data_IF_785620224774
#
_entry.id   IF_785620224774
#
_cell.length_a   1.000
_cell.length_b   1.000
_cell.length_c   1.000
_cell.angle_alpha   90.00
_cell.angle_beta   90.00
_cell.angle_gamma   90.00
#
_symmetry.space_group_name_H-M   'P 1'
#
loop_
_entity.id
_entity.type
_entity.pdbx_description
1 polymer ?
#
# COMPACT_ATOMS: atom_id res chain seq x y z
N UNK A 1 6.92 -4.15 -11.01
CA UNK A 1 4.96 -4.29 -10.83
C UNK A 1 4.78 -3.03 -10.31
N UNK A 2 3.52 -3.19 -10.77
CA UNK A 2 2.65 -2.23 -10.53
C UNK A 2 2.47 -1.46 -9.49
N UNK A 3 2.25 0.05 -9.19
CA UNK A 3 2.25 0.45 -8.01
C UNK A 3 1.06 0.15 -7.06
N UNK A 4 0.26 -0.04 -7.76
CA UNK A 4 -1.27 -0.24 -6.94
C UNK A 4 -0.94 -1.76 -6.10
N UNK A 5 -0.43 -2.81 -6.54
CA UNK A 5 0.13 -3.85 -6.24
C UNK A 5 0.37 -3.54 -4.25
N UNK A 6 1.13 -2.56 -4.26
CA UNK A 6 1.63 -1.90 -2.76
C UNK A 6 0.23 -0.99 -1.60
N UNK A 7 -0.46 -1.02 -2.16
CA UNK A 7 -1.80 -0.48 -1.95
C UNK A 7 -2.45 -1.43 -1.56
N UNK A 8 -3.35 -3.24 -2.32
CA UNK A 8 -3.70 -3.99 -2.33
C UNK A 8 -3.52 -4.51 -0.65
N UNK A 9 -2.51 -4.66 0.14
CA UNK A 9 -2.38 -5.50 1.51
C UNK A 9 -3.66 -4.93 2.41
N UNK A 10 -3.54 -3.48 2.48
CA UNK A 10 -4.67 -2.95 3.14
C UNK A 10 -6.19 -3.52 3.05
N UNK A 11 -6.61 -3.26 1.87
CA UNK A 11 -7.86 -4.31 1.35
C UNK A 11 -7.77 -5.71 2.04
N UNK A 12 -7.39 -6.33 1.55
CA UNK A 12 -6.55 -8.15 1.63
C UNK A 12 -6.71 -8.34 3.64
N UNK A 13 -5.94 -7.50 4.17
CA UNK A 13 -5.86 -7.63 5.49
C UNK A 13 -7.30 -7.13 6.08
N UNK A 14 -8.33 -6.61 5.38
CA UNK A 14 -9.61 -6.48 5.89
C UNK A 14 -10.61 -7.69 5.28
N UNK A 15 -10.62 -8.42 4.47
CA UNK A 15 -10.78 -9.50 4.17
C UNK A 15 -10.48 -10.42 4.80
N UNK A 16 -9.18 -10.74 5.49
CA UNK A 16 -9.01 -12.06 5.63
C UNK A 16 -8.98 -11.47 7.74
N UNK A 17 -9.56 -10.57 8.00
CA UNK A 17 -9.15 -9.84 9.25
C UNK A 17 -7.78 -9.98 9.63
N UNK A 18 -6.77 -9.11 8.85
CA UNK A 18 -5.49 -9.16 9.77
C UNK A 18 -5.33 -7.74 10.32
N UNK A 19 -4.80 -7.53 11.22
CA UNK A 19 -4.80 -6.47 11.77
C UNK A 19 -3.65 -5.25 11.64
N UNK A 20 -2.79 -6.19 10.77
CA UNK A 20 -1.47 -5.14 10.60
C UNK A 20 -0.72 -5.94 9.48
N UNK A 21 0.37 -5.20 9.24
CA UNK A 21 1.64 -5.33 7.59
C UNK A 21 2.88 -5.10 8.51
N UNK A 22 3.28 -6.27 8.20
CA UNK A 22 4.78 -6.48 8.42
C UNK A 22 5.85 -6.69 6.87
N UNK A 23 6.98 -5.66 7.05
CA UNK A 23 7.90 -5.36 6.34
C UNK A 23 8.98 -5.55 6.71
N UNK A 24 9.87 -6.39 6.03
CA UNK A 24 10.90 -6.88 6.78
C UNK A 24 12.25 -5.93 6.56
N UNK A 25 11.98 -4.75 6.20
CA UNK A 25 13.11 -3.67 6.22
C UNK A 25 12.38 -2.75 5.06
N UNK A 26 13.10 -1.48 5.80
CA UNK A 26 12.60 -0.24 4.58
C UNK A 26 13.76 0.24 4.10
N UNK A 27 14.72 0.35 4.03
CA UNK A 27 16.24 0.93 4.44
C UNK A 27 17.60 0.29 3.58
N UNK A 28 17.20 -0.59 2.71
CA UNK A 28 18.32 -1.96 2.33
C UNK A 28 18.77 -1.35 1.45
N UNK A 29 20.09 -0.60 1.52
CA UNK A 29 20.64 0.16 0.54
C UNK A 29 22.02 -0.41 0.32
N UNK A 30 22.37 -1.41 0.60
CA UNK A 30 23.72 -1.97 1.23
C UNK A 30 24.65 -2.36 -0.13
N UNK A 31 23.98 -2.31 -1.24
CA UNK A 31 25.42 -2.59 -2.50
C UNK A 31 24.97 -1.71 -3.15
N UNK A 32 24.62 -0.60 -3.84
CA UNK A 32 23.94 0.08 -4.72
C UNK A 32 23.35 1.37 -4.10
N UNK A 33 23.74 2.24 -5.57
CA UNK A 33 23.48 3.83 -5.33
C UNK A 33 22.30 3.94 -5.17
N UNK A 34 21.56 4.41 -4.24
CA UNK A 34 19.84 4.00 -4.23
C UNK A 34 19.46 5.29 -5.42
N UNK A 35 20.18 6.56 -6.25
CA UNK A 35 19.71 7.00 -6.80
C UNK A 35 19.49 6.51 -8.36
N UNK A 36 20.64 5.36 -8.33
CA UNK A 36 21.15 5.19 -10.04
C UNK A 36 20.51 3.73 -10.09
N UNK A 37 20.98 3.27 -9.14
CA UNK A 37 20.10 1.49 -9.18
C UNK A 37 19.38 1.02 -8.41
N UNK A 38 18.47 0.23 -9.22
CA UNK A 38 17.45 -0.05 -8.22
C UNK A 38 17.42 -1.38 -7.65
N UNK A 39 18.62 -2.41 -7.88
CA UNK A 39 18.91 -4.02 -7.71
C UNK A 39 19.12 -4.05 -6.57
N UNK A 40 18.25 -4.16 -5.22
CA UNK A 40 18.54 -4.30 -3.96
C UNK A 40 19.31 -4.86 -3.30
N UNK A 41 18.15 -6.28 -3.80
CA UNK A 41 18.34 -7.29 -2.94
C UNK A 41 18.38 -8.46 -4.26
N UNK A 42 19.15 -9.66 -3.43
CA UNK A 42 19.49 -10.29 -3.76
C UNK A 42 19.75 -10.43 -5.42
N UNK A 43 20.19 -9.61 -6.45
CA UNK A 43 20.56 -9.37 -7.76
C UNK A 43 19.13 -9.55 -8.64
N UNK A 44 17.89 -9.63 -7.93
CA UNK A 44 16.75 -9.80 -8.91
C UNK A 44 15.44 -9.32 -8.18
N UNK A 45 15.76 -8.55 -7.09
CA UNK A 45 14.39 -7.90 -6.87
C UNK A 45 14.66 -6.35 -6.59
N UNK A 46 14.10 -5.67 -7.83
CA UNK A 46 14.43 -4.44 -7.40
C UNK A 46 13.53 -3.51 -6.64
N UNK A 47 14.44 -2.86 -6.02
CA UNK A 47 13.88 -1.85 -4.25
C UNK A 47 13.38 -2.70 -3.08
N UNK A 48 13.39 -4.10 -3.38
CA UNK A 48 13.10 -5.01 -1.96
C UNK A 48 13.48 -4.58 -0.76
N UNK A 49 13.15 -4.36 0.10
CA UNK A 49 13.78 -3.60 1.65
C UNK A 49 13.89 -2.15 1.33
N UNK A 50 13.85 -1.73 0.35
CA UNK A 50 13.95 0.13 0.15
C UNK A 50 12.92 0.74 -0.24
N UNK A 51 12.18 1.48 0.62
CA UNK A 51 10.91 2.16 0.68
C UNK A 51 11.26 4.18 0.94
N UNK A 52 12.22 3.77 1.79
CA UNK A 52 12.79 5.51 1.73
C UNK A 52 13.85 5.82 1.18
N UNK A 53 14.50 6.67 0.38
CA UNK A 53 15.70 7.26 0.05
C UNK A 53 16.55 8.19 1.02
N UNK A 54 17.94 8.12 0.99
CA UNK A 54 18.79 8.86 1.62
C UNK A 54 18.43 10.73 1.39
N UNK A 55 17.51 11.11 1.52
CA UNK A 55 16.91 12.57 1.30
C UNK A 55 18.33 13.61 1.40
N UNK A 56 19.48 13.40 1.97
CA UNK A 56 21.03 13.99 2.11
C UNK A 56 21.67 14.07 0.67
N UNK A 57 22.04 13.13 0.29
CA UNK A 57 22.07 12.62 -1.12
C UNK A 57 21.59 14.01 -2.63
N UNK A 58 20.22 14.27 -2.04
CA UNK A 58 19.50 14.63 -2.78
C UNK A 58 19.41 16.09 -2.49
N UNK A 59 19.94 16.81 -1.18
CA UNK A 59 19.76 18.67 -0.88
C UNK A 59 18.41 18.29 0.48
N UNK A 60 18.06 17.12 0.36
CA UNK A 60 16.63 17.39 1.16
C UNK A 60 16.80 17.09 2.91
N UNK A 61 16.78 17.31 3.90
CA UNK A 61 17.34 17.00 5.36
C UNK A 61 16.31 15.80 5.83
N UNK A 62 16.88 14.87 5.99
CA UNK A 62 15.93 13.65 6.23
C UNK A 62 15.48 12.72 5.39
N UNK A 63 15.09 11.91 5.36
CA UNK A 63 14.69 10.99 4.40
C UNK A 63 13.47 10.65 3.65
N UNK A 64 13.46 10.83 2.51
CA UNK A 64 12.69 10.78 0.89
C UNK A 64 11.72 9.19 0.96
N UNK A 65 10.39 9.68 1.37
CA UNK A 65 9.08 8.56 0.89
C UNK A 65 9.53 8.54 -0.54
N UNK A 66 8.82 7.07 -0.67
CA UNK A 66 8.92 6.13 -2.42
C UNK A 66 7.60 6.61 -2.74
N UNK A 67 7.07 6.60 -3.77
CA UNK A 67 5.77 6.14 -4.57
C UNK A 67 5.25 5.02 -3.54
N UNK A 68 5.98 4.34 -3.76
CA UNK A 68 5.57 2.58 -2.63
C UNK A 68 4.91 2.53 -1.80
N UNK A 69 5.83 3.06 -0.94
CA UNK A 69 5.75 3.71 0.93
C UNK A 69 4.06 4.60 0.86
N UNK A 70 3.79 5.71 0.00
CA UNK A 70 3.06 6.45 0.37
C UNK A 70 1.38 5.37 -0.61
N UNK A 71 1.66 4.73 -1.49
CA UNK A 71 0.53 3.62 -1.90
C UNK A 71 0.17 2.41 -0.56
N UNK A 72 1.51 2.16 -0.19
CA UNK A 72 1.28 1.45 0.79
C UNK A 72 0.12 2.52 1.98
N UNK A 73 0.86 3.45 2.35
CA UNK A 73 0.14 4.41 3.27
C UNK A 73 -1.51 4.31 2.97
N UNK A 74 -1.68 4.52 1.68
CA UNK A 74 -2.74 4.62 1.31
C UNK A 74 -3.71 3.63 1.18
N UNK A 75 -2.88 2.33 0.86
CA UNK A 75 -3.69 1.09 1.15
C UNK A 75 -4.25 0.86 3.34
N UNK A 76 -3.38 1.19 3.81
CA UNK A 76 -3.93 1.62 5.28
C UNK A 76 -4.48 2.08 5.85
N UNK A 77 -4.94 3.71 5.22
CA UNK A 77 -5.86 4.47 4.97
C UNK A 77 -7.43 3.73 4.64
N UNK A 78 -7.37 3.03 3.55
CA UNK A 78 -8.38 2.34 2.72
C UNK A 78 -8.76 1.42 3.90
N UNK A 79 -7.69 0.39 4.43
CA UNK A 79 -8.36 -0.11 5.60
C UNK A 79 -9.19 0.32 6.63
N UNK A 80 -8.93 1.20 7.11
CA UNK A 80 -9.87 2.16 8.17
C UNK A 80 -11.01 2.25 7.91
N UNK A 81 -11.01 3.04 6.31
CA UNK A 81 -12.48 3.32 5.74
C UNK A 81 -12.75 1.76 5.31
N UNK A 82 -12.64 0.57 5.05
CA UNK A 82 -13.00 -0.70 5.33
C UNK A 82 -13.83 -1.03 6.52
N UNK A 83 -13.00 -0.68 7.99
CA UNK A 83 -13.86 -1.09 9.00
C UNK A 83 -14.76 0.10 9.57
N UNK A 84 -14.36 1.43 9.10
CA UNK A 84 -15.29 2.00 9.29
C UNK A 84 -16.92 1.81 8.81
N UNK A 85 -16.36 0.73 8.14
CA UNK A 85 -17.97 0.60 6.64
C UNK A 85 -18.41 -0.51 7.26
N UNK A 86 -18.01 -1.71 8.14
CA UNK A 86 -18.43 -2.42 8.62
C UNK A 86 -18.86 -4.08 7.77
N UNK A 87 -19.86 -4.02 7.95
CA UNK A 87 -20.08 -5.41 6.97
C UNK A 87 -20.05 -5.21 5.46
N UNK A 88 -20.39 -3.60 5.16
CA UNK A 88 -20.35 -3.31 3.67
C UNK A 88 -19.10 -3.43 3.32
N UNK A 89 -18.12 -2.73 4.31
CA UNK A 89 -16.55 -2.76 4.33
C UNK A 89 -16.03 -4.08 3.81
N UNK A 90 -16.32 -5.13 4.63
CA UNK A 90 -15.99 -6.48 4.61
C UNK A 90 -16.16 -7.02 2.95
N UNK A 91 -17.63 -6.85 2.77
CA UNK A 91 -18.06 -6.96 1.35
C UNK A 91 -17.39 -6.66 0.17
N UNK A 92 -17.23 -5.34 0.24
CA UNK A 92 -15.77 -4.19 -0.43
C UNK A 92 -14.72 -4.82 -0.88
N UNK A 93 -14.29 -5.19 0.31
CA UNK A 93 -13.23 -5.90 0.78
C UNK A 93 -12.86 -7.24 0.19
N UNK A 94 -13.64 -8.30 0.21
CA UNK A 94 -13.62 -9.42 -0.78
C UNK A 94 -13.86 -9.15 -2.20
N UNK A 95 -14.76 -8.04 -2.82
CA UNK A 95 -14.80 -7.82 -4.08
C UNK A 95 -13.51 -7.53 -4.78
N UNK A 96 -12.43 -6.40 -3.98
CA UNK A 96 -11.55 -5.75 -4.40
C UNK A 96 -10.49 -6.26 -4.20
N UNK A 97 -10.24 -7.73 -3.33
CA UNK A 97 -9.32 -8.42 -3.23
C UNK A 97 -9.53 -10.31 -3.00
N UNK A 98 -9.75 -10.16 -4.29
CA UNK A 98 -10.69 -11.77 -4.14
C UNK A 98 -10.08 -12.43 -3.59
N UNK A 99 -7.96 -12.53 -3.73
CA UNK A 99 -7.79 -13.60 -2.54
C UNK A 99 -6.13 -13.12 -2.45
N UNK A 100 -5.03 -13.82 -2.00
CA UNK A 100 -4.03 -13.53 -1.97
C UNK A 100 -3.01 -13.14 -3.59
N UNK A 101 -3.43 -13.93 -4.82
CA UNK A 101 -2.88 -13.81 -5.43
C UNK A 101 -4.05 -13.56 -6.62
N UNK A 102 -5.47 -12.70 -6.33
CA UNK A 102 -6.09 -12.05 -7.26
C UNK A 102 -6.60 -11.29 -6.78
N UNK A 103 -6.38 -9.82 -7.16
CA UNK A 103 -7.23 -8.05 -7.01
C UNK A 103 -7.66 -7.41 -8.37
N UNK A 104 -8.23 -6.96 -7.82
CA UNK A 104 -9.04 -5.78 -8.76
C UNK A 104 -7.37 -5.19 -9.82
N UNK A 105 -7.30 -4.82 -10.22
CA UNK A 105 -6.01 -4.73 -11.22
C UNK A 105 -6.25 -3.26 -11.80
N UNK A 106 -7.45 -2.08 -12.00
CA UNK A 106 -7.62 -1.14 -12.02
C UNK A 106 -7.63 -0.02 -11.24
N UNK A 107 -6.95 0.60 -11.08
CA UNK A 107 -6.56 1.61 -10.22
C UNK A 107 -7.63 2.73 -9.66
N UNK A 108 -8.75 2.43 -11.04
CA UNK A 108 -9.92 3.68 -10.93
C UNK A 108 -11.00 3.08 -10.21
N UNK A 109 -10.91 1.81 -10.02
CA UNK A 109 -12.15 1.31 -9.99
C UNK A 109 -11.80 0.96 -8.00
N UNK A 110 -10.44 0.72 -7.92
CA UNK A 110 -10.25 1.01 -6.58
C UNK A 110 -10.40 2.08 -5.28
N UNK A 111 -10.03 2.93 -6.79
CA UNK A 111 -10.15 4.84 -5.98
C UNK A 111 -11.54 4.65 -5.71
N UNK A 112 -12.73 4.01 -6.95
CA UNK A 112 -13.88 4.54 -6.51
C UNK A 112 -14.63 3.47 -5.17
N UNK A 113 -14.35 2.41 -5.11
CA UNK A 113 -14.53 1.82 -4.10
C UNK A 113 -14.29 2.71 -3.22
N UNK A 114 -12.91 3.31 -2.50
CA UNK A 114 -12.46 3.79 -1.48
C UNK A 114 -13.88 4.73 -1.07
N UNK A 115 -14.19 5.88 -2.45
CA UNK A 115 -15.40 6.78 -2.31
C UNK A 115 -16.52 6.56 -1.79
N UNK A 116 -16.69 5.03 -2.64
CA UNK A 116 -17.95 4.60 -1.75
C UNK A 116 -17.87 4.37 -0.42
N UNK A 117 -16.82 4.00 0.04
CA UNK A 117 -16.88 3.77 1.70
C UNK A 117 -16.96 5.13 2.16
N UNK A 118 -16.29 6.10 1.70
CA UNK A 118 -16.09 7.16 2.30
C UNK A 118 -17.89 7.79 2.30
N UNK A 119 -18.53 7.90 0.94
CA UNK A 119 -19.88 7.85 1.33
C UNK A 119 -20.93 7.12 2.62
N UNK A 120 -20.42 5.94 2.57
CA UNK A 120 -21.34 5.02 3.38
C UNK A 120 -20.84 5.21 4.97
N UNK A 121 -19.96 5.84 4.78
CA UNK A 121 -19.74 6.30 6.63
C UNK A 121 -19.85 7.52 6.98
N UNK A 122 -20.55 8.42 5.97
CA UNK A 122 -20.63 9.74 6.16
C UNK A 122 -22.11 9.21 6.60
N UNK A 123 -22.96 8.76 5.94
CA UNK A 123 -24.56 8.39 6.04
C UNK A 123 -24.18 7.77 7.25
N UNK A 124 -23.95 6.64 7.68
CA UNK A 124 -24.01 6.20 8.99
C UNK A 124 -23.24 7.11 10.52
N UNK A 125 -23.07 8.55 10.04
CA UNK A 125 -23.05 9.60 11.34
C UNK A 125 -24.04 10.66 10.60
N UNK A 126 -24.86 10.29 10.39
CA UNK A 126 -25.91 11.00 10.52
C UNK A 126 -27.24 9.91 10.96
#
# INVERSE_FOLDING_TARGET
FPLLNYRIPGWTSRRYNLTGLYYWTVVYWAEVDPWTNPLTFMKQYNGDGSLFYPGGDAGIDGPVASMRLKALRDGLEDYEYLVLAGAAGAEKAAAVAKSWTTWETDPAKVAEARDELARLILEKKK
#
